data_IF_178485221463
#
_entry.id   IF_178485221463
#
_cell.length_a   1.000
_cell.length_b   1.000
_cell.length_c   1.000
_cell.angle_alpha   90.00
_cell.angle_beta   90.00
_cell.angle_gamma   90.00
#
_symmetry.space_group_name_H-M   'P 1'
#
loop_
_entity.id
_entity.type
_entity.pdbx_description
1 polymer ?
2 polymer ?
3 polymer ?
4 water ?
#
# COMPACT_ATOMS: atom_id res chain seq x y z
N UNK A 3 -17.33 -5.28 -43.97
CA UNK A 3 -18.16 -5.27 -42.73
C UNK A 3 -17.64 -4.21 -41.75
N UNK A 4 -17.14 -3.09 -42.29
CA UNK A 4 -16.51 -2.02 -41.52
C UNK A 4 -17.24 -1.61 -40.23
N UNK A 5 -18.57 -1.67 -40.25
CA UNK A 5 -19.38 -1.33 -39.08
C UNK A 5 -19.19 -2.36 -37.97
N UNK A 6 -19.22 -3.64 -38.35
CA UNK A 6 -19.03 -4.73 -37.41
C UNK A 6 -17.60 -4.77 -36.88
N UNK A 7 -16.65 -4.43 -37.75
CA UNK A 7 -15.24 -4.37 -37.39
C UNK A 7 -14.96 -3.29 -36.36
N UNK A 8 -15.68 -2.17 -36.46
CA UNK A 8 -15.57 -1.11 -35.47
C UNK A 8 -16.01 -1.64 -34.13
N UNK A 9 -17.13 -2.38 -34.11
CA UNK A 9 -17.67 -2.93 -32.88
C UNK A 9 -16.74 -3.94 -32.20
N UNK A 10 -16.09 -4.79 -32.99
CA UNK A 10 -15.13 -5.74 -32.47
C UNK A 10 -13.90 -5.05 -31.91
N UNK A 11 -13.45 -4.00 -32.60
CA UNK A 11 -12.24 -3.26 -32.22
C UNK A 11 -12.37 -2.48 -30.91
N UNK A 12 -13.55 -1.95 -30.61
CA UNK A 12 -13.78 -1.28 -29.32
C UNK A 12 -13.88 -2.32 -28.20
N UNK A 13 -14.53 -3.44 -28.51
CA UNK A 13 -14.60 -4.59 -27.61
C UNK A 13 -13.19 -5.12 -27.32
N UNK A 14 -12.36 -5.17 -28.36
CA UNK A 14 -10.97 -5.62 -28.24
C UNK A 14 -10.17 -4.71 -27.33
N UNK A 15 -10.30 -3.41 -27.55
CA UNK A 15 -9.61 -2.40 -26.74
C UNK A 15 -10.10 -2.41 -25.29
N UNK A 16 -11.38 -2.74 -25.11
CA UNK A 16 -12.01 -2.79 -23.80
C UNK A 16 -11.44 -3.95 -22.99
N UNK A 17 -11.25 -5.09 -23.66
CA UNK A 17 -10.65 -6.26 -23.05
C UNK A 17 -9.16 -6.06 -22.81
N UNK A 18 -8.48 -5.39 -23.74
CA UNK A 18 -7.07 -5.06 -23.54
C UNK A 18 -6.85 -4.21 -22.28
N UNK A 19 -7.78 -3.30 -22.00
CA UNK A 19 -7.71 -2.47 -20.80
C UNK A 19 -7.99 -3.27 -19.53
N UNK A 20 -8.93 -4.19 -19.60
CA UNK A 20 -9.23 -5.05 -18.47
C UNK A 20 -8.00 -5.90 -18.10
N UNK A 21 -7.40 -6.55 -19.10
CA UNK A 21 -6.22 -7.39 -18.91
C UNK A 21 -5.04 -6.61 -18.31
N UNK A 22 -4.79 -5.42 -18.82
CA UNK A 22 -3.73 -4.55 -18.34
C UNK A 22 -3.89 -4.20 -16.85
N UNK A 23 -5.13 -3.86 -16.47
CA UNK A 23 -5.49 -3.57 -15.09
C UNK A 23 -5.30 -4.82 -14.23
N UNK A 24 -5.75 -5.95 -14.75
CA UNK A 24 -5.67 -7.20 -14.00
C UNK A 24 -4.24 -7.69 -13.79
N UNK A 25 -3.38 -7.47 -14.78
CA UNK A 25 -1.97 -7.80 -14.64
C UNK A 25 -1.27 -7.04 -13.53
N UNK A 26 -1.58 -5.75 -13.40
CA UNK A 26 -1.07 -4.94 -12.31
C UNK A 26 -1.57 -5.45 -10.98
N UNK A 27 -2.87 -5.74 -10.94
CA UNK A 27 -3.46 -6.26 -9.73
C UNK A 27 -2.83 -7.59 -9.35
N UNK A 28 -2.64 -8.46 -10.33
CA UNK A 28 -2.02 -9.76 -10.06
C UNK A 28 -0.65 -9.59 -9.44
N UNK A 29 0.18 -8.74 -10.06
CA UNK A 29 1.52 -8.43 -9.54
C UNK A 29 1.49 -7.96 -8.09
N UNK A 30 0.64 -6.98 -7.83
CA UNK A 30 0.55 -6.40 -6.52
C UNK A 30 0.14 -7.46 -5.52
N UNK A 31 -0.83 -8.28 -5.88
CA UNK A 31 -1.28 -9.34 -4.96
C UNK A 31 -0.16 -10.36 -4.69
N UNK A 32 0.66 -10.63 -5.70
CA UNK A 32 1.75 -11.56 -5.51
C UNK A 32 2.76 -10.97 -4.54
N UNK A 33 3.00 -9.66 -4.65
CA UNK A 33 3.98 -9.00 -3.82
C UNK A 33 3.53 -8.90 -2.37
N UNK A 34 2.23 -8.74 -2.16
CA UNK A 34 1.64 -8.76 -0.84
C UNK A 34 1.74 -10.15 -0.21
N UNK A 35 1.33 -11.15 -0.97
CA UNK A 35 1.45 -12.51 -0.51
C UNK A 35 2.87 -12.80 -0.02
N UNK A 36 3.86 -12.43 -0.85
CA UNK A 36 5.26 -12.68 -0.55
C UNK A 36 5.66 -11.88 0.67
N UNK A 37 5.34 -10.59 0.66
CA UNK A 37 5.72 -9.70 1.75
C UNK A 37 5.13 -10.13 3.09
N UNK A 38 3.82 -10.41 3.13
CA UNK A 38 3.17 -10.81 4.38
C UNK A 38 3.86 -12.07 4.90
N UNK A 39 3.98 -13.08 4.04
CA UNK A 39 4.52 -14.39 4.46
C UNK A 39 5.96 -14.25 4.91
N UNK A 40 6.73 -13.41 4.23
CA UNK A 40 8.08 -13.13 4.62
C UNK A 40 8.17 -12.44 6.00
N UNK A 41 7.34 -11.43 6.23
CA UNK A 41 7.31 -10.75 7.54
C UNK A 41 7.02 -11.75 8.65
N UNK A 42 5.93 -12.51 8.47
CA UNK A 42 5.50 -13.50 9.45
C UNK A 42 6.60 -14.52 9.79
N UNK A 43 7.36 -14.98 8.80
CA UNK A 43 8.46 -15.92 9.09
C UNK A 43 9.70 -15.24 9.68
N UNK A 44 9.91 -13.95 9.39
CA UNK A 44 10.99 -13.22 10.04
C UNK A 44 10.70 -13.15 11.55
N UNK A 45 9.48 -12.75 11.89
CA UNK A 45 9.04 -12.62 13.28
C UNK A 45 8.96 -13.98 14.01
N UNK A 46 8.40 -14.99 13.33
CA UNK A 46 8.39 -16.35 13.88
C UNK A 46 9.79 -16.81 14.28
N UNK A 47 10.77 -16.55 13.43
CA UNK A 47 12.16 -16.93 13.73
C UNK A 47 12.75 -16.08 14.85
N UNK A 48 12.50 -14.77 14.83
CA UNK A 48 13.06 -13.86 15.84
C UNK A 48 12.45 -14.06 17.23
N UNK A 49 11.29 -14.71 17.29
CA UNK A 49 10.67 -15.06 18.55
C UNK A 49 11.24 -16.35 19.14
N UNK A 50 11.89 -17.18 18.32
CA UNK A 50 12.67 -18.31 18.84
C UNK A 50 13.92 -17.75 19.50
N UNK A 51 14.73 -17.06 18.71
CA UNK A 51 15.98 -16.47 19.18
C UNK A 51 15.73 -15.54 20.36
N UNK A 52 16.28 -15.92 21.52
CA UNK A 52 15.97 -15.28 22.81
C UNK A 52 14.46 -15.16 23.03
N UNK A 53 13.91 -16.12 23.77
CA UNK A 53 12.46 -16.21 23.99
C UNK A 53 11.86 -15.02 24.76
N UNK A 54 10.54 -15.04 24.94
CA UNK A 54 9.73 -13.91 25.41
C UNK A 54 9.32 -13.05 24.21
N UNK A 55 8.04 -13.12 23.80
CA UNK A 55 7.54 -12.31 22.67
C UNK A 55 7.72 -10.81 22.92
N UNK A 56 7.83 -9.99 21.85
CA UNK A 56 8.10 -8.57 22.03
C UNK A 56 7.04 -7.85 22.87
N UNK A 57 7.46 -6.90 23.71
CA UNK A 57 6.49 -6.08 24.46
C UNK A 57 5.51 -5.36 23.52
N UNK A 58 4.20 -5.51 23.78
CA UNK A 58 3.07 -4.96 23.02
C UNK A 58 3.26 -3.54 22.45
N UNK A 59 3.89 -2.64 23.21
CA UNK A 59 4.05 -1.25 22.80
C UNK A 59 5.14 -1.02 21.76
N UNK A 60 6.05 -1.99 21.63
CA UNK A 60 7.18 -1.89 20.71
C UNK A 60 6.87 -2.56 19.37
N UNK A 61 5.58 -2.72 19.07
CA UNK A 61 5.14 -3.56 17.94
C UNK A 61 3.82 -3.06 17.34
N UNK A 62 3.82 -2.92 16.01
CA UNK A 62 2.65 -2.46 15.28
C UNK A 62 2.14 -3.55 14.34
N UNK A 63 0.92 -4.02 14.59
CA UNK A 63 0.28 -5.01 13.73
C UNK A 63 -0.31 -4.37 12.49
N UNK A 64 -0.33 -5.13 11.40
CA UNK A 64 -1.01 -4.71 10.19
C UNK A 64 -2.52 -4.89 10.40
N UNK A 65 -3.36 -4.15 9.66
CA UNK A 65 -2.96 -3.11 8.73
C UNK A 65 -2.71 -1.79 9.43
N UNK A 66 -1.91 -0.94 8.80
CA UNK A 66 -1.66 0.41 9.26
C UNK A 66 -1.22 1.32 8.13
N UNK A 67 -1.07 2.60 8.47
CA UNK A 67 -0.66 3.65 7.55
C UNK A 67 0.42 4.45 8.26
N UNK A 68 1.37 4.98 7.51
CA UNK A 68 2.43 5.83 8.07
C UNK A 68 2.31 7.25 7.50
N UNK A 69 2.53 8.24 8.35
CA UNK A 69 2.64 9.63 7.91
C UNK A 69 3.91 10.18 8.53
N UNK A 70 4.79 10.72 7.69
CA UNK A 70 5.99 11.38 8.20
C UNK A 70 6.22 12.75 7.61
N UNK A 71 6.73 13.63 8.47
CA UNK A 71 7.04 14.98 8.10
C UNK A 71 8.23 15.43 8.93
N UNK A 72 8.86 16.53 8.54
CA UNK A 72 9.98 17.09 9.27
C UNK A 72 9.65 17.21 10.76
N UNK A 73 10.63 16.94 11.61
CA UNK A 73 10.46 16.99 13.06
C UNK A 73 10.05 18.38 13.53
N UNK A 74 10.31 19.39 12.69
CA UNK A 74 9.93 20.78 12.96
C UNK A 74 8.48 21.08 12.58
N UNK A 75 8.02 20.54 11.46
CA UNK A 75 6.67 20.76 10.92
C UNK A 75 5.58 20.79 11.99
N UNK A 76 4.89 21.94 12.08
CA UNK A 76 3.77 22.13 13.00
C UNK A 76 2.60 21.31 12.51
N UNK A 77 2.05 20.50 13.42
CA UNK A 77 0.86 19.71 13.14
C UNK A 77 -0.24 20.14 14.09
N UNK A 78 -1.44 20.33 13.55
CA UNK A 78 -2.58 20.69 14.37
C UNK A 78 -3.61 19.58 14.33
N UNK A 79 -3.80 18.94 15.47
CA UNK A 79 -4.75 17.85 15.55
C UNK A 79 -6.11 18.31 16.08
N UNK A 80 -7.15 17.75 15.47
CA UNK A 80 -8.51 17.92 15.94
C UNK A 80 -9.20 16.56 15.86
N UNK A 81 -9.83 16.16 16.97
CA UNK A 81 -10.47 14.86 17.09
C UNK A 81 -11.93 15.02 17.47
N UNK A 82 -12.80 14.20 16.87
CA UNK A 82 -14.20 14.12 17.29
C UNK A 82 -14.29 13.37 18.61
N UNK A 83 -15.44 13.53 19.28
CA UNK A 83 -15.73 12.89 20.58
C UNK A 83 -15.38 11.41 20.54
N UNK A 84 -16.06 10.68 19.65
CA UNK A 84 -15.93 9.22 19.55
C UNK A 84 -14.62 8.74 18.92
N UNK A 85 -13.78 9.69 18.49
CA UNK A 85 -12.53 9.40 17.79
C UNK A 85 -12.72 8.74 16.42
N UNK A 86 -13.93 8.84 15.87
CA UNK A 86 -14.21 8.39 14.51
C UNK A 86 -13.65 9.36 13.46
N UNK A 87 -13.61 10.65 13.79
CA UNK A 87 -13.08 11.65 12.85
C UNK A 87 -11.85 12.39 13.39
N UNK A 88 -10.90 12.62 12.51
CA UNK A 88 -9.65 13.30 12.84
C UNK A 88 -9.37 14.31 11.75
N UNK A 89 -8.61 15.35 12.10
CA UNK A 89 -8.18 16.35 11.14
C UNK A 89 -6.80 16.86 11.55
N UNK A 90 -5.85 16.73 10.63
CA UNK A 90 -4.49 17.21 10.84
C UNK A 90 -4.16 18.33 9.87
N UNK A 91 -3.61 19.43 10.40
CA UNK A 91 -3.09 20.51 9.59
C UNK A 91 -1.57 20.47 9.67
N UNK A 92 -0.92 20.68 8.53
CA UNK A 92 0.54 20.63 8.44
C UNK A 92 1.01 21.93 7.84
N UNK A 93 2.08 22.49 8.40
CA UNK A 93 2.65 23.71 7.83
C UNK A 93 3.87 23.39 6.97
N UNK A 94 3.91 22.15 6.47
CA UNK A 94 5.00 21.71 5.60
C UNK A 94 4.66 20.39 4.95
N UNK A 95 5.45 20.04 3.93
CA UNK A 95 5.35 18.77 3.21
C UNK A 95 5.35 17.60 4.19
N UNK A 96 4.48 16.63 3.93
CA UNK A 96 4.47 15.38 4.64
C UNK A 96 4.46 14.22 3.64
N UNK A 97 4.60 13.00 4.12
CA UNK A 97 4.48 11.83 3.26
C UNK A 97 3.53 10.79 3.87
N UNK A 98 2.75 10.14 3.02
CA UNK A 98 1.91 9.03 3.47
C UNK A 98 2.33 7.72 2.80
N UNK A 99 2.54 6.70 3.63
CA UNK A 99 2.96 5.39 3.16
C UNK A 99 2.08 4.29 3.73
N UNK A 100 1.80 3.32 2.87
CA UNK A 100 1.08 2.11 3.22
C UNK A 100 1.98 1.16 4.01
N UNK A 101 1.37 0.19 4.70
CA UNK A 101 2.15 -0.91 5.30
C UNK A 101 2.86 -1.78 4.24
N UNK A 102 2.16 -2.08 3.15
CA UNK A 102 2.77 -2.85 2.05
C UNK A 102 4.03 -2.16 1.55
N UNK A 103 3.94 -0.84 1.35
CA UNK A 103 5.06 -0.04 0.88
C UNK A 103 6.21 -0.09 1.88
N UNK A 104 5.86 -0.06 3.17
CA UNK A 104 6.83 -0.19 4.25
C UNK A 104 7.50 -1.55 4.20
N UNK A 105 6.68 -2.59 4.06
CA UNK A 105 7.17 -3.95 3.95
C UNK A 105 8.12 -4.14 2.75
N UNK A 106 7.76 -3.51 1.62
CA UNK A 106 8.57 -3.54 0.40
C UNK A 106 9.93 -2.87 0.62
N UNK A 107 9.91 -1.71 1.26
CA UNK A 107 11.15 -0.99 1.54
C UNK A 107 12.02 -1.70 2.58
N UNK A 108 11.39 -2.47 3.47
CA UNK A 108 12.13 -3.37 4.35
C UNK A 108 12.77 -4.54 3.61
N UNK A 109 12.37 -4.75 2.35
CA UNK A 109 12.90 -5.87 1.55
C UNK A 109 12.13 -7.17 1.75
N UNK A 110 10.91 -7.04 2.27
CA UNK A 110 10.08 -8.20 2.54
C UNK A 110 9.65 -8.90 1.24
N UNK A 111 9.41 -8.12 0.19
CA UNK A 111 9.06 -8.67 -1.12
C UNK A 111 10.29 -9.10 -1.92
N UNK A 112 11.45 -9.20 -1.26
CA UNK A 112 12.66 -9.75 -1.86
C UNK A 112 13.17 -8.96 -3.08
N UNK A 113 12.88 -7.67 -3.15
CA UNK A 113 13.30 -6.84 -4.28
C UNK A 113 12.46 -7.04 -5.53
N UNK A 114 11.48 -7.93 -5.46
CA UNK A 114 10.66 -8.29 -6.58
C UNK A 114 9.86 -7.10 -7.12
N UNK A 115 9.59 -6.10 -6.27
CA UNK A 115 8.85 -4.87 -6.71
C UNK A 115 9.46 -4.28 -7.95
N UNK A 116 10.77 -4.41 -8.10
CA UNK A 116 11.52 -3.71 -9.14
C UNK A 116 12.48 -4.63 -9.89
N UNK A 117 12.29 -5.94 -9.76
CA UNK A 117 13.19 -6.92 -10.40
C UNK A 117 14.59 -6.95 -9.83
N UNK A 118 14.77 -6.44 -8.61
CA UNK A 118 16.08 -6.26 -8.05
C UNK A 118 16.46 -7.40 -7.13
N UNK A 119 16.29 -8.62 -7.63
CA UNK A 119 16.51 -9.84 -6.84
C UNK A 119 17.87 -10.43 -7.03
N UNK A 120 18.53 -10.76 -5.93
CA UNK A 120 19.66 -11.67 -6.00
C UNK A 120 19.09 -13.08 -6.20
N UNK A 121 19.96 -14.01 -6.55
CA UNK A 121 19.63 -15.44 -6.64
C UNK A 121 18.88 -15.90 -5.39
N UNK A 122 19.40 -15.57 -4.22
CA UNK A 122 18.77 -15.97 -2.97
C UNK A 122 17.42 -15.27 -2.73
N UNK A 123 17.34 -13.97 -3.05
CA UNK A 123 16.06 -13.23 -3.03
C UNK A 123 14.98 -13.90 -3.88
N UNK A 124 15.36 -14.28 -5.10
CA UNK A 124 14.45 -14.89 -6.04
C UNK A 124 14.00 -16.25 -5.54
N UNK A 125 14.95 -17.01 -4.99
CA UNK A 125 14.66 -18.32 -4.45
C UNK A 125 13.64 -18.16 -3.31
N UNK A 126 13.87 -17.15 -2.48
CA UNK A 126 12.99 -16.90 -1.36
C UNK A 126 11.59 -16.60 -1.89
N UNK A 127 11.52 -15.67 -2.83
CA UNK A 127 10.26 -15.25 -3.45
C UNK A 127 9.47 -16.42 -4.03
N UNK A 128 10.16 -17.26 -4.80
CA UNK A 128 9.60 -18.45 -5.46
C UNK A 128 9.03 -19.47 -4.48
N UNK A 129 9.61 -19.56 -3.29
CA UNK A 129 9.19 -20.53 -2.31
C UNK A 129 8.01 -20.04 -1.48
N UNK A 130 7.70 -18.75 -1.55
CA UNK A 130 6.61 -18.17 -0.74
C UNK A 130 5.31 -18.06 -1.54
N UNK A 131 5.31 -18.63 -2.73
CA UNK A 131 4.18 -18.51 -3.64
C UNK A 131 3.81 -19.90 -4.17
N UNK A 132 2.52 -20.22 -4.31
CA UNK A 132 2.22 -21.55 -4.85
C UNK A 132 2.76 -21.78 -6.26
N UNK A 133 3.06 -23.04 -6.59
CA UNK A 133 3.66 -23.43 -7.86
C UNK A 133 3.01 -22.81 -9.11
N UNK A 134 1.68 -22.69 -9.11
CA UNK A 134 0.97 -22.11 -10.25
C UNK A 134 1.38 -20.67 -10.51
N UNK A 135 1.88 -19.98 -9.49
CA UNK A 135 2.21 -18.55 -9.61
C UNK A 135 3.67 -18.31 -9.89
N UNK A 136 4.44 -19.38 -9.89
CA UNK A 136 5.88 -19.37 -10.16
C UNK A 136 6.25 -18.71 -11.50
N UNK A 137 5.61 -19.11 -12.62
CA UNK A 137 5.99 -18.47 -13.90
C UNK A 137 5.76 -16.96 -13.91
N UNK A 138 4.67 -16.52 -13.30
CA UNK A 138 4.41 -15.09 -13.20
C UNK A 138 5.49 -14.38 -12.34
N UNK A 139 5.88 -15.00 -11.24
CA UNK A 139 6.97 -14.47 -10.41
C UNK A 139 8.25 -14.26 -11.25
N UNK A 140 8.56 -15.25 -12.09
CA UNK A 140 9.70 -15.20 -12.99
C UNK A 140 9.57 -14.03 -13.95
N UNK A 141 8.34 -13.80 -14.44
CA UNK A 141 8.04 -12.68 -15.31
C UNK A 141 8.33 -11.38 -14.56
N UNK A 142 7.83 -11.28 -13.33
CA UNK A 142 8.08 -10.08 -12.52
C UNK A 142 9.55 -9.83 -12.22
N UNK A 143 10.33 -10.91 -12.14
CA UNK A 143 11.76 -10.81 -11.86
C UNK A 143 12.54 -10.25 -13.03
N UNK A 144 12.02 -10.44 -14.25
CA UNK A 144 12.66 -9.98 -15.49
C UNK A 144 12.14 -8.65 -16.00
N UNK A 145 11.07 -8.14 -15.39
CA UNK A 145 10.34 -7.00 -15.95
C UNK A 145 9.55 -7.28 -17.23
N UNK A 146 9.69 -8.48 -17.83
CA UNK A 146 8.94 -8.82 -19.04
C UNK A 146 7.50 -9.23 -18.71
N UNK A 147 6.76 -8.34 -18.06
CA UNK A 147 5.39 -8.62 -17.63
C UNK A 147 4.36 -8.12 -18.63
N UNK A 148 4.71 -7.04 -19.33
CA UNK A 148 3.83 -6.41 -20.31
C UNK A 148 3.64 -7.16 -21.61
N UNK A 149 3.68 -6.41 -22.72
CA UNK A 149 3.35 -6.93 -24.06
C UNK A 149 1.89 -7.29 -24.21
N UNK A 150 1.19 -7.33 -23.07
CA UNK A 150 -0.24 -7.71 -22.92
C UNK A 150 -0.59 -9.05 -23.59
N UNK A 151 -0.46 -10.14 -22.84
CA UNK A 151 -0.90 -11.44 -23.33
C UNK A 151 -2.42 -11.49 -23.32
N UNK B 6 -10.11 -11.93 -43.89
CA UNK B 6 -10.08 -10.44 -43.78
C UNK B 6 -9.94 -9.96 -42.34
N UNK B 7 -10.19 -8.66 -42.14
CA UNK B 7 -10.03 -8.01 -40.83
C UNK B 7 -11.06 -8.44 -39.78
N UNK B 8 -12.26 -8.82 -40.21
CA UNK B 8 -13.30 -9.30 -39.29
C UNK B 8 -12.94 -10.63 -38.63
N UNK B 9 -12.29 -11.52 -39.37
CA UNK B 9 -11.73 -12.76 -38.82
C UNK B 9 -10.53 -12.44 -37.95
N UNK B 10 -9.77 -11.43 -38.35
CA UNK B 10 -8.60 -10.99 -37.62
C UNK B 10 -8.97 -10.52 -36.24
N UNK B 11 -10.01 -9.68 -36.15
CA UNK B 11 -10.49 -9.19 -34.87
C UNK B 11 -11.15 -10.30 -34.04
N UNK B 12 -11.80 -11.24 -34.70
CA UNK B 12 -12.45 -12.35 -34.00
C UNK B 12 -11.44 -13.31 -33.38
N UNK B 13 -10.33 -13.51 -34.08
CA UNK B 13 -9.21 -14.31 -33.60
C UNK B 13 -8.52 -13.62 -32.41
N UNK B 14 -8.45 -12.28 -32.46
CA UNK B 14 -7.89 -11.47 -31.39
C UNK B 14 -8.77 -11.58 -30.16
N UNK B 15 -10.09 -11.47 -30.36
CA UNK B 15 -11.02 -11.58 -29.26
C UNK B 15 -10.93 -12.94 -28.55
N UNK B 16 -10.55 -13.98 -29.29
CA UNK B 16 -10.42 -15.32 -28.73
C UNK B 16 -9.14 -15.50 -27.91
N UNK B 17 -8.04 -14.92 -28.38
CA UNK B 17 -6.80 -14.90 -27.61
C UNK B 17 -6.99 -14.14 -26.30
N UNK B 18 -7.61 -12.97 -26.38
CA UNK B 18 -7.87 -12.12 -25.22
C UNK B 18 -8.86 -12.72 -24.23
N UNK B 19 -9.76 -13.56 -24.71
CA UNK B 19 -10.70 -14.22 -23.84
C UNK B 19 -9.97 -15.31 -23.04
N UNK B 20 -9.16 -16.12 -23.73
CA UNK B 20 -8.36 -17.18 -23.10
C UNK B 20 -7.32 -16.60 -22.13
N UNK B 21 -6.66 -15.52 -22.54
CA UNK B 21 -5.70 -14.86 -21.67
C UNK B 21 -6.32 -14.37 -20.37
N UNK B 22 -7.50 -13.77 -20.47
CA UNK B 22 -8.16 -13.22 -19.30
C UNK B 22 -8.68 -14.32 -18.37
N UNK B 23 -9.14 -15.43 -18.95
CA UNK B 23 -9.54 -16.60 -18.17
C UNK B 23 -8.36 -17.09 -17.32
N UNK B 24 -7.17 -17.13 -17.91
CA UNK B 24 -5.94 -17.55 -17.22
C UNK B 24 -5.54 -16.58 -16.10
N UNK B 25 -5.60 -15.30 -16.40
CA UNK B 25 -5.34 -14.24 -15.47
C UNK B 25 -6.28 -14.33 -14.28
N UNK B 26 -7.58 -14.43 -14.56
CA UNK B 26 -8.57 -14.59 -13.50
C UNK B 26 -8.29 -15.81 -12.62
N UNK B 27 -7.83 -16.90 -13.22
CA UNK B 27 -7.53 -18.12 -12.46
C UNK B 27 -6.37 -17.88 -11.47
N UNK B 28 -5.30 -17.25 -11.95
CA UNK B 28 -4.16 -16.95 -11.11
C UNK B 28 -4.54 -15.98 -10.01
N UNK B 29 -5.35 -14.99 -10.34
CA UNK B 29 -5.80 -14.00 -9.35
C UNK B 29 -6.60 -14.72 -8.30
N UNK B 30 -7.44 -15.63 -8.76
CA UNK B 30 -8.23 -16.48 -7.88
C UNK B 30 -7.37 -17.25 -6.87
N UNK B 31 -6.35 -17.95 -7.37
CA UNK B 31 -5.38 -18.64 -6.54
C UNK B 31 -4.74 -17.63 -5.59
N UNK B 32 -4.31 -16.51 -6.14
CA UNK B 32 -3.66 -15.49 -5.33
C UNK B 32 -4.51 -14.90 -4.20
N UNK B 33 -5.76 -14.54 -4.45
CA UNK B 33 -6.59 -13.97 -3.39
C UNK B 33 -7.00 -15.02 -2.35
N UNK B 34 -7.04 -16.30 -2.77
CA UNK B 34 -7.27 -17.42 -1.84
C UNK B 34 -6.10 -17.57 -0.88
N UNK B 35 -4.87 -17.44 -1.38
CA UNK B 35 -3.71 -17.44 -0.49
C UNK B 35 -3.84 -16.31 0.51
N UNK B 36 -4.24 -15.12 0.04
CA UNK B 36 -4.36 -13.98 0.97
C UNK B 36 -5.47 -14.19 1.99
N UNK B 37 -6.58 -14.79 1.57
CA UNK B 37 -7.70 -15.12 2.45
C UNK B 37 -7.28 -16.09 3.55
N UNK B 38 -6.56 -17.15 3.17
CA UNK B 38 -6.05 -18.11 4.13
C UNK B 38 -5.14 -17.43 5.17
N UNK B 39 -4.29 -16.52 4.71
CA UNK B 39 -3.40 -15.75 5.58
C UNK B 39 -4.20 -14.93 6.59
N UNK B 40 -5.30 -14.34 6.14
CA UNK B 40 -6.09 -13.48 7.00
C UNK B 40 -6.96 -14.29 7.97
N UNK B 41 -7.32 -15.53 7.61
CA UNK B 41 -8.01 -16.42 8.54
C UNK B 41 -7.05 -17.15 9.46
N UNK B 42 -5.75 -17.01 9.25
CA UNK B 42 -4.78 -17.72 10.10
C UNK B 42 -4.33 -16.91 11.31
N UNK B 43 -4.78 -17.37 12.47
CA UNK B 43 -4.51 -16.74 13.77
C UNK B 43 -3.03 -16.57 14.10
N UNK B 44 -2.23 -17.60 13.86
CA UNK B 44 -0.81 -17.52 14.15
C UNK B 44 -0.08 -16.52 13.24
N UNK B 45 -0.48 -16.43 11.99
CA UNK B 45 0.12 -15.47 11.07
C UNK B 45 -0.25 -14.05 11.48
N UNK B 46 -1.54 -13.83 11.77
CA UNK B 46 -2.03 -12.51 12.21
C UNK B 46 -1.29 -12.02 13.42
N UNK B 47 -1.18 -12.90 14.41
CA UNK B 47 -0.44 -12.59 15.63
C UNK B 47 1.00 -12.14 15.30
N UNK B 48 1.58 -12.72 14.25
CA UNK B 48 2.98 -12.45 13.87
C UNK B 48 3.15 -11.39 12.77
N UNK B 49 2.04 -10.86 12.28
CA UNK B 49 2.06 -9.87 11.20
C UNK B 49 2.24 -8.46 11.77
N UNK B 50 3.48 -8.12 12.14
CA UNK B 50 3.76 -6.84 12.78
C UNK B 50 5.14 -6.29 12.39
N UNK B 51 5.31 -4.97 12.52
CA UNK B 51 6.64 -4.38 12.39
C UNK B 51 7.11 -3.72 13.69
N UNK B 52 8.43 -3.74 13.91
CA UNK B 52 9.04 -3.11 15.08
C UNK B 52 9.23 -1.62 14.80
N UNK B 53 9.77 -0.90 15.78
CA UNK B 53 10.09 0.53 15.60
C UNK B 53 11.40 0.66 14.83
N UNK B 54 12.26 -0.35 14.98
CA UNK B 54 13.52 -0.47 14.24
C UNK B 54 13.28 -0.72 12.73
N UNK B 55 12.18 -1.40 12.41
CA UNK B 55 11.72 -1.58 11.02
C UNK B 55 11.35 -0.24 10.38
N UNK B 56 10.46 0.51 11.03
CA UNK B 56 10.02 1.80 10.51
C UNK B 56 11.18 2.78 10.36
N UNK B 57 12.31 2.47 10.99
CA UNK B 57 13.48 3.32 10.94
C UNK B 57 14.15 3.29 9.57
N UNK B 58 14.45 2.10 9.06
CA UNK B 58 15.17 1.97 7.79
C UNK B 58 14.46 2.67 6.62
N UNK B 59 13.21 3.07 6.85
CA UNK B 59 12.38 3.74 5.83
C UNK B 59 12.00 5.16 6.24
N UNK B 60 12.37 5.54 7.46
CA UNK B 60 12.26 6.89 8.01
C UNK B 60 12.45 6.82 9.53
N UNK B 61 13.64 7.17 10.03
CA UNK B 61 13.95 7.02 11.46
C UNK B 61 13.54 8.20 12.34
N UNK B 62 12.90 7.92 13.51
CA UNK B 62 12.50 8.95 14.47
C UNK B 62 13.70 9.63 15.18
N UNK B 63 14.67 10.06 14.38
CA UNK B 63 15.84 10.78 14.87
C UNK B 63 15.98 12.15 14.18
N UNK B 64 15.60 12.21 12.90
CA UNK B 64 15.55 13.47 12.15
C UNK B 64 14.14 13.81 11.69
N UNK B 65 13.36 12.77 11.43
CA UNK B 65 12.00 12.90 10.92
C UNK B 65 10.98 12.37 11.92
N UNK B 66 9.80 12.98 11.93
CA UNK B 66 8.71 12.52 12.79
C UNK B 66 7.86 11.46 12.06
N UNK B 67 7.51 10.39 12.77
CA UNK B 67 6.75 9.29 12.16
C UNK B 67 5.45 9.03 12.93
N UNK B 68 4.34 9.03 12.20
CA UNK B 68 3.02 8.88 12.78
C UNK B 68 2.32 7.63 12.25
N UNK B 69 1.80 6.80 13.15
CA UNK B 69 1.11 5.58 12.77
C UNK B 69 -0.38 5.74 12.95
N UNK B 70 -1.13 5.50 11.88
CA UNK B 70 -2.57 5.54 11.87
C UNK B 70 -3.14 4.11 11.74
N UNK B 71 -4.15 3.80 12.55
CA UNK B 71 -4.86 2.52 12.44
C UNK B 71 -6.37 2.71 12.46
N UNK B 72 -6.95 2.83 11.27
CA UNK B 72 -8.38 2.99 11.11
C UNK B 72 -9.01 1.65 10.74
N UNK B 73 -10.26 1.40 11.20
CA UNK B 73 -11.01 0.24 10.70
C UNK B 73 -11.15 0.23 9.16
N UNK B 74 -11.55 -0.90 8.56
CA UNK B 74 -11.84 -0.89 7.11
C UNK B 74 -12.91 0.14 6.73
N UNK B 75 -12.96 0.51 5.45
CA UNK B 75 -13.99 1.40 4.89
C UNK B 75 -13.82 2.90 5.20
N UNK B 76 -12.97 3.24 6.17
CA UNK B 76 -12.76 4.64 6.56
C UNK B 76 -12.14 5.47 5.44
N UNK B 77 -12.45 6.76 5.42
CA UNK B 77 -11.98 7.65 4.35
C UNK B 77 -10.82 8.54 4.77
N UNK B 78 -9.87 8.71 3.86
CA UNK B 78 -8.74 9.60 4.07
C UNK B 78 -8.75 10.63 2.96
N UNK B 79 -8.76 11.88 3.36
CA UNK B 79 -8.71 13.00 2.42
C UNK B 79 -7.44 13.78 2.68
N UNK B 80 -6.65 13.95 1.64
CA UNK B 80 -5.47 14.79 1.71
C UNK B 80 -5.74 16.04 0.89
N UNK B 81 -5.35 17.20 1.42
CA UNK B 81 -5.67 18.47 0.79
C UNK B 81 -4.50 19.45 0.68
N UNK B 82 -4.30 19.97 -0.53
CA UNK B 82 -3.39 21.08 -0.77
C UNK B 82 -4.21 22.36 -0.78
N UNK B 83 -4.13 23.13 0.30
CA UNK B 83 -4.79 24.43 0.37
C UNK B 83 -3.96 25.50 -0.33
N UNK B 84 -4.49 26.72 -0.33
CA UNK B 84 -3.77 27.85 -0.89
C UNK B 84 -2.48 28.07 -0.07
N UNK B 85 -2.44 27.50 1.13
CA UNK B 85 -1.54 27.98 2.18
C UNK B 85 -1.11 26.94 3.23
N UNK B 86 -1.81 25.80 3.27
CA UNK B 86 -1.38 24.69 4.14
C UNK B 86 -1.76 23.30 3.62
N UNK B 87 -1.29 22.28 4.31
CA UNK B 87 -1.60 20.90 3.97
C UNK B 87 -2.44 20.27 5.06
N UNK B 88 -3.33 19.37 4.68
CA UNK B 88 -4.14 18.66 5.65
C UNK B 88 -4.47 17.22 5.28
N UNK B 89 -4.60 16.39 6.31
CA UNK B 89 -5.11 15.04 6.21
C UNK B 89 -6.38 14.96 7.05
N UNK B 90 -7.47 14.50 6.43
CA UNK B 90 -8.70 14.23 7.16
C UNK B 90 -9.03 12.74 7.14
N UNK B 91 -9.40 12.20 8.29
CA UNK B 91 -9.83 10.81 8.42
C UNK B 91 -11.27 10.75 8.93
N UNK B 92 -12.14 10.12 8.16
CA UNK B 92 -13.53 9.92 8.58
C UNK B 92 -13.87 8.43 8.58
N UNK B 93 -14.10 7.88 9.76
CA UNK B 93 -14.51 6.49 9.92
C UNK B 93 -16.02 6.40 10.15
N UNK B 94 -16.71 5.68 9.26
CA UNK B 94 -18.16 5.51 9.40
C UNK B 94 -18.58 4.56 10.54
N UNK B 95 -17.72 3.61 10.86
CA UNK B 95 -17.90 2.75 12.06
C UNK B 95 -16.57 2.46 12.74
N UNK B 96 -16.57 2.44 14.07
CA UNK B 96 -15.37 2.19 14.86
C UNK B 96 -14.46 3.40 15.01
N UNK B 97 -13.73 3.49 16.14
CA UNK B 97 -12.74 4.56 16.36
C UNK B 97 -11.40 4.32 15.66
N UNK B 98 -10.74 5.41 15.28
CA UNK B 98 -9.40 5.36 14.69
C UNK B 98 -8.30 5.67 15.74
N UNK B 99 -7.14 5.07 15.56
CA UNK B 99 -6.05 5.15 16.52
C UNK B 99 -4.83 5.78 15.87
N UNK B 100 -4.17 6.69 16.59
CA UNK B 100 -2.98 7.40 16.10
C UNK B 100 -1.90 7.47 17.18
N UNK B 101 -0.64 7.20 16.82
CA UNK B 101 0.48 7.32 17.77
C UNK B 101 1.85 7.55 17.12
N UNK B 102 2.86 7.83 17.97
CA UNK B 102 4.23 8.12 17.52
C UNK B 102 5.19 6.96 17.76
N UNK B 103 6.46 7.19 17.44
CA UNK B 103 7.51 6.18 17.59
C UNK B 103 8.59 6.56 18.62
N UNK B 104 9.01 5.58 19.45
CA UNK B 104 9.95 5.83 20.55
C UNK B 104 11.44 5.68 20.17
N UNK B 105 12.12 6.83 20.09
CA UNK B 105 13.58 6.92 19.90
C UNK B 105 14.03 8.39 19.97
N UNK B 106 13.11 9.30 19.64
CA UNK B 106 13.37 10.73 19.53
C UNK B 106 13.84 11.38 20.84
N UNK C 1 -6.36 19.51 -5.97
CA UNK C 1 -5.84 19.82 -4.62
C UNK C 1 -6.60 19.05 -3.52
N UNK C 2 -7.22 17.95 -3.91
CA UNK C 2 -8.10 17.18 -3.03
C UNK C 2 -8.12 15.71 -3.46
N UNK C 3 -7.38 14.87 -2.76
CA UNK C 3 -7.33 13.44 -3.10
C UNK C 3 -7.96 12.58 -2.00
N UNK C 4 -8.91 11.75 -2.40
CA UNK C 4 -9.61 10.87 -1.46
C UNK C 4 -9.30 9.40 -1.72
N UNK C 5 -9.03 8.66 -0.65
CA UNK C 5 -8.88 7.20 -0.72
C UNK C 5 -9.46 6.50 0.51
N UNK C 6 -9.78 5.22 0.35
CA UNK C 6 -10.31 4.42 1.43
C UNK C 6 -9.23 3.50 2.00
N UNK C 7 -9.15 3.43 3.33
CA UNK C 7 -8.27 2.47 3.99
C UNK C 7 -8.95 1.10 3.95
N UNK C 8 -8.77 0.40 2.84
CA UNK C 8 -9.43 -0.87 2.57
C UNK C 8 -9.46 -1.12 1.07
N UNK C 9 -8.41 -0.68 0.40
CA UNK C 9 -8.23 -0.88 -1.03
C UNK C 9 -6.82 -1.41 -1.28
N UNK C 10 -6.71 -2.71 -1.55
CA UNK C 10 -5.41 -3.35 -1.81
C UNK C 10 -4.77 -2.90 -3.13
N UNK C 11 -5.54 -2.17 -3.93
CA UNK C 11 -5.07 -1.54 -5.15
C UNK C 11 -5.25 -0.03 -5.09
N UNK C 12 -4.35 0.71 -5.74
CA UNK C 12 -4.48 2.17 -5.88
C UNK C 12 -3.88 2.96 -4.74
N UNK C 13 -4.19 2.56 -3.51
CA UNK C 13 -3.76 3.26 -2.29
C UNK C 13 -2.33 3.80 -2.34
N UNK C 14 -1.36 2.90 -2.54
CA UNK C 14 0.06 3.27 -2.60
C UNK C 14 0.34 4.30 -3.69
N UNK C 15 -0.23 4.05 -4.87
CA UNK C 15 -0.06 4.95 -6.01
C UNK C 15 -0.78 6.28 -5.80
N UNK C 16 -1.93 6.22 -5.14
CA UNK C 16 -2.70 7.41 -4.78
C UNK C 16 -2.07 8.13 -3.58
N UNK C 17 -1.46 7.37 -2.68
CA UNK C 17 -0.61 7.94 -1.64
C UNK C 17 0.56 8.66 -2.28
N UNK C 18 1.13 8.05 -3.33
CA UNK C 18 2.26 8.63 -4.05
C UNK C 18 1.83 9.85 -4.88
N UNK C 19 0.59 9.86 -5.37
CA UNK C 19 0.02 11.08 -5.98
C UNK C 19 -0.22 12.15 -4.91
N UNK C 20 -0.70 11.72 -3.75
CA UNK C 20 -0.81 12.56 -2.56
C UNK C 20 0.56 13.14 -2.18
N UNK C 21 1.58 12.30 -2.15
CA UNK C 21 2.95 12.75 -1.90
C UNK C 21 3.45 13.71 -2.99
N UNK C 22 3.00 13.50 -4.22
CA UNK C 22 3.33 14.38 -5.35
C UNK C 22 2.66 15.75 -5.18
N UNK C 23 1.36 15.74 -4.92
CA UNK C 23 0.58 16.96 -4.69
C UNK C 23 1.14 17.80 -3.54
N UNK C 24 1.76 17.13 -2.57
CA UNK C 24 2.08 17.73 -1.29
C UNK C 24 3.57 18.02 -1.09
N UNK C 25 4.40 17.61 -2.06
CA UNK C 25 5.85 17.74 -1.91
C UNK C 25 6.37 19.15 -2.17
N UNK C 26 5.79 19.84 -3.15
CA UNK C 26 6.18 21.21 -3.44
C UNK C 26 5.50 22.18 -2.47
N UNK C 27 6.28 22.86 -1.63
CA UNK C 27 5.74 23.76 -0.61
C UNK C 27 6.31 25.19 -0.64
N UNK C 28 6.25 25.82 -1.83
CA UNK C 28 6.68 27.21 -1.98
C UNK C 28 5.70 28.21 -1.34
N UNK C 29 4.42 28.06 -1.64
CA UNK C 29 3.38 28.97 -1.15
C UNK C 29 2.62 28.42 0.06
N UNK C 30 3.35 27.96 1.06
CA UNK C 30 2.77 27.47 2.31
C UNK C 30 3.10 28.41 3.47
N UNK C 31 2.07 28.81 4.20
CA UNK C 31 2.25 29.72 5.34
C UNK C 31 2.77 28.99 6.56
N UNK C 32 3.83 29.52 7.16
CA UNK C 32 4.37 28.98 8.40
C UNK C 32 3.56 29.40 9.62
N UNK C 33 3.39 28.46 10.54
CA UNK C 33 2.58 28.65 11.74
C UNK C 33 3.30 29.53 12.76
N UNK C 34 2.54 30.43 13.38
CA UNK C 34 3.09 31.36 14.36
C UNK C 34 2.49 31.09 15.74
N UNK C 35 3.37 31.02 16.75
CA UNK C 35 2.95 30.83 18.14
C UNK C 35 2.17 32.03 18.69
N UNK C 36 2.55 33.23 18.26
CA UNK C 36 1.87 34.46 18.66
C UNK C 36 0.79 34.84 17.64
N UNK C 37 -0.40 35.16 18.14
CA UNK C 37 -1.56 35.36 17.29
C UNK C 37 -2.41 34.10 17.25
N UNK C 38 -1.94 33.06 17.94
CA UNK C 38 -2.69 31.81 18.07
C UNK C 38 -2.98 31.50 19.52
N UNK C 39 -4.13 30.87 19.76
CA UNK C 39 -4.53 30.45 21.09
C UNK C 39 -4.41 28.94 21.20
N UNK C 40 -3.33 28.44 21.85
CA UNK C 40 -3.00 27.02 21.97
C UNK C 40 -4.04 26.20 22.72
N UNK C 41 -4.28 24.94 22.28
CA UNK C 41 -5.27 24.04 22.87
C UNK C 41 -4.98 23.72 24.33
N UNK C 42 -6.03 23.42 25.10
CA UNK C 42 -5.87 23.04 26.50
C UNK C 42 -5.24 21.65 26.64
N UNK C 43 -4.04 21.57 27.25
CA UNK C 43 -3.36 20.29 27.43
C UNK C 43 -4.08 19.45 28.50
N UNK C 44 -4.70 18.36 28.06
CA UNK C 44 -5.54 17.53 28.92
C UNK C 44 -4.77 16.39 29.58
#
# INVERSE_FOLDING_TARGET
GEFAQECQNLEVERQRRLERIKQKQSQLQELILQQIAFKNLVQRNRHAEQQASRPPPPNSVIHLPFIIVNTSKKTVIDCSISNDKFEYLFNFDNTFEIHDDIEVLKRMGMACGLESGSCSAEDLKMARSLVPKALEPYVTEMAQGTVGGVFITTA
GSHMGGRLEGLTQDLRQLQESEQQLDHLMNICTTQLRLLSEDTDSQRLAYVTCQDLRSIADPAEQMVMVIKAPPETQLQAVDSSENFQISLKSKQGPIDVFLCPEE
SRILVSIGESFGTSEKFQKINQMVCNSDRVLKRSAEGSNPPKPLKK
#
